data_IF_569770852543
#
_entry.id   IF_569770852543
#
_cell.length_a   1.000
_cell.length_b   1.000
_cell.length_c   1.000
_cell.angle_alpha   90.00
_cell.angle_beta   90.00
_cell.angle_gamma   90.00
#
_symmetry.space_group_name_H-M   'P 1'
#
loop_
_entity.id
_entity.type
_entity.pdbx_description
1 polymer ?
#
# COMPACT_ATOMS: atom_id res chain seq x y z
N UNK A 1 5.74 15.69 3.25
CA UNK A 1 5.79 14.88 1.78
C UNK A 1 5.88 13.87 1.74
N UNK A 2 5.57 13.00 0.53
CA UNK A 2 6.46 11.59 0.52
C UNK A 2 6.30 11.38 -0.86
N UNK A 3 7.47 10.74 -1.46
CA UNK A 3 7.42 10.40 -2.28
C UNK A 3 7.72 8.98 -2.20
N UNK A 4 7.64 8.13 -3.36
CA UNK A 4 7.78 6.47 -3.51
C UNK A 4 8.22 5.70 -4.72
N UNK A 5 8.96 5.00 -4.73
CA UNK A 5 9.73 4.64 -6.24
C UNK A 5 9.61 3.25 -6.11
N UNK A 6 9.78 2.57 -7.20
CA UNK A 6 9.87 1.42 -6.98
C UNK A 6 10.83 0.88 -7.65
N UNK A 7 11.75 0.11 -6.59
CA UNK A 7 12.93 -0.66 -7.54
C UNK A 7 12.70 -1.78 -7.77
N UNK A 8 13.13 -1.82 -8.84
CA UNK A 8 12.41 -2.77 -10.08
C UNK A 8 13.68 -3.79 -10.67
N UNK A 9 13.82 -4.56 -11.08
CA UNK A 9 14.56 -5.49 -11.75
C UNK A 9 15.97 -5.89 -11.53
N UNK A 10 15.73 -6.83 -10.20
CA UNK A 10 17.08 -7.14 -8.67
C UNK A 10 16.73 -8.45 -9.50
N UNK A 11 17.80 -8.99 -9.56
CA UNK A 11 18.05 -10.29 -9.76
C UNK A 11 17.69 -11.38 -9.02
N UNK A 12 16.88 -12.13 -9.40
CA UNK A 12 15.98 -13.47 -8.45
C UNK A 12 17.91 -14.35 -7.45
N UNK A 13 17.02 -14.28 -5.99
CA UNK A 13 15.26 -14.12 -5.39
C UNK A 13 15.10 -13.10 -4.94
N UNK A 14 15.48 -11.85 -5.50
CA UNK A 14 15.65 -10.83 -4.69
C UNK A 14 13.77 -10.08 -5.45
N UNK A 15 12.49 -9.98 -4.81
CA UNK A 15 11.80 -9.43 -4.78
C UNK A 15 11.55 -7.67 -5.26
N UNK A 16 10.94 -7.49 -6.14
CA UNK A 16 10.87 -6.04 -6.08
C UNK A 16 10.72 -5.23 -4.77
N UNK A 17 11.34 -4.06 -4.55
CA UNK A 17 10.80 -3.57 -3.68
C UNK A 17 10.22 -1.99 -3.53
N UNK A 18 9.74 -1.15 -3.01
CA UNK A 18 8.99 -0.07 -2.67
C UNK A 18 10.03 0.62 -1.84
N UNK A 19 10.45 2.26 -2.32
CA UNK A 19 11.21 2.44 -1.66
C UNK A 19 10.57 4.16 -1.12
N UNK A 20 10.64 4.19 0.05
CA UNK A 20 9.49 5.48 0.36
C UNK A 20 10.28 6.43 1.22
N UNK A 21 10.14 7.95 0.46
CA UNK A 21 11.00 9.06 0.95
C UNK A 21 10.09 9.63 1.84
N UNK A 22 10.45 10.02 3.22
CA UNK A 22 9.15 10.61 3.92
C UNK A 22 9.46 11.51 4.94
N UNK A 23 9.45 13.21 4.81
CA UNK A 23 9.58 14.13 5.18
C UNK A 23 9.62 13.88 7.11
N UNK A 24 10.00 14.78 7.88
CA UNK A 24 9.41 14.21 9.37
C UNK A 24 8.53 14.25 9.73
N UNK A 25 6.94 15.30 9.49
CA UNK A 25 5.31 14.80 9.55
C UNK A 25 5.08 13.80 8.88
N UNK A 26 6.02 13.37 8.21
CA UNK A 26 5.23 11.85 7.31
C UNK A 26 5.52 10.98 7.59
N UNK A 27 6.88 10.53 8.67
CA UNK A 27 6.88 9.84 9.19
C UNK A 27 6.05 8.44 9.81
N UNK A 28 6.29 7.09 8.99
CA UNK A 28 5.40 6.23 9.36
C UNK A 28 5.32 6.03 11.54
N UNK A 29 4.27 6.15 11.74
CA UNK A 29 3.87 6.05 13.19
C UNK A 29 3.67 4.44 13.39
N UNK A 30 5.02 3.98 14.22
CA UNK A 30 4.92 2.62 14.75
C UNK A 30 3.80 1.91 15.16
N UNK A 31 3.31 2.61 16.19
CA UNK A 31 1.48 1.77 16.52
C UNK A 31 0.66 1.46 15.78
N UNK A 32 0.48 3.06 14.97
CA UNK A 32 -0.30 2.51 13.95
C UNK A 32 -0.41 1.43 12.73
N UNK A 33 1.47 1.36 12.26
CA UNK A 33 1.49 0.54 11.83
C UNK A 33 1.58 -0.97 12.37
N UNK A 34 1.43 -0.99 13.49
CA UNK A 34 1.54 -2.11 14.62
C UNK A 34 -0.26 -2.79 14.38
N UNK A 35 -0.73 -1.91 14.96
CA UNK A 35 -1.98 -2.07 14.67
C UNK A 35 -3.12 -2.16 13.59
N UNK A 36 -2.37 -1.81 12.56
CA UNK A 36 -3.00 -1.70 11.59
C UNK A 36 -2.49 -3.45 10.74
N UNK A 37 -1.25 -3.88 11.38
CA UNK A 37 -1.23 -5.30 11.19
C UNK A 37 -2.07 -6.24 11.95
N UNK A 38 -2.52 -5.86 13.22
CA UNK A 38 -3.62 -6.57 14.20
C UNK A 38 -4.43 -6.79 13.32
N UNK A 39 -5.62 -5.45 12.51
CA UNK A 39 -6.19 -5.93 12.10
C UNK A 39 -6.79 -6.01 10.50
N UNK A 40 -5.32 -5.64 9.49
CA UNK A 40 -5.14 -6.68 8.54
C UNK A 40 -4.10 -7.59 7.87
N UNK A 41 -3.51 -8.22 9.10
CA UNK A 41 -2.52 -9.10 9.00
C UNK A 41 -1.50 -8.92 7.84
N UNK A 42 -1.68 -9.65 6.95
CA UNK A 42 -0.73 -9.61 5.44
C UNK A 42 -1.00 -8.25 4.44
N UNK A 43 -2.02 -8.16 4.26
CA UNK A 43 -2.57 -6.81 3.63
C UNK A 43 -1.58 -5.46 3.93
N UNK A 44 -0.87 -5.38 5.51
CA UNK A 44 -0.01 -4.35 5.49
C UNK A 44 1.06 -4.63 5.11
N UNK A 45 1.84 -4.60 4.62
CA UNK A 45 3.43 -4.81 4.13
C UNK A 45 4.18 -4.51 5.20
N UNK A 46 5.48 -5.27 5.30
CA UNK A 46 6.21 -4.98 6.43
C UNK A 46 7.12 -3.72 5.66
N UNK A 47 7.24 -2.78 6.78
CA UNK A 47 8.21 -1.83 6.22
C UNK A 47 9.80 -1.91 7.40
N UNK A 48 10.88 -1.44 6.54
CA UNK A 48 12.03 -1.22 6.77
C UNK A 48 12.62 0.24 7.10
N UNK A 49 13.19 0.47 8.32
CA UNK A 49 13.34 1.86 8.47
C UNK A 49 15.10 2.13 8.43
N UNK A 50 15.72 2.60 7.44
CA UNK A 50 17.16 2.88 6.92
C UNK A 50 17.76 3.97 7.53
N UNK A 51 17.08 5.14 8.37
CA UNK A 51 17.78 6.07 8.70
C UNK A 51 16.82 7.40 7.61
N UNK A 52 17.79 8.56 7.76
CA UNK A 52 17.62 9.77 6.82
C UNK A 52 18.77 10.39 5.92
N UNK A 53 18.31 11.19 5.03
CA UNK A 53 19.18 11.44 4.15
C UNK A 53 20.13 12.82 3.98
N UNK A 54 21.32 12.49 4.79
CA UNK A 54 22.34 13.80 4.78
C UNK A 54 22.18 14.67 3.88
N UNK A 55 22.12 16.11 4.33
CA UNK A 55 22.46 16.79 3.22
C UNK A 55 21.05 17.40 2.24
N UNK A 56 19.91 16.28 2.96
CA UNK A 56 18.33 16.91 2.33
C UNK A 56 17.41 17.71 3.24
N UNK A 57 16.81 19.21 2.98
CA UNK A 57 16.31 20.23 3.54
C UNK A 57 14.98 20.40 2.80
N UNK A 58 13.99 19.65 3.70
CA UNK A 58 14.14 19.02 4.86
C UNK A 58 14.89 17.98 4.60
N UNK A 59 15.43 16.91 5.77
CA UNK A 59 15.41 15.81 6.06
C UNK A 59 14.57 14.78 5.56
N UNK A 60 14.87 13.72 4.77
CA UNK A 60 13.93 12.91 4.48
C UNK A 60 14.29 11.51 5.31
N UNK A 61 13.52 10.67 6.27
CA UNK A 61 13.25 9.21 6.58
C UNK A 61 12.95 8.57 5.47
N UNK A 62 13.78 7.36 5.19
CA UNK A 62 14.16 6.33 4.51
C UNK A 62 13.52 4.90 4.72
N UNK A 63 12.46 4.46 3.76
CA UNK A 63 11.56 3.18 4.22
C UNK A 63 11.83 2.22 3.21
N UNK A 64 11.90 0.82 3.37
CA UNK A 64 11.95 -0.16 2.23
C UNK A 64 10.74 -1.13 2.75
N UNK A 65 9.72 -1.67 1.50
CA UNK A 65 8.59 -2.62 1.54
C UNK A 65 8.90 -3.50 0.91
N UNK A 66 8.05 -4.68 0.74
CA UNK A 66 7.89 -5.47 -0.40
C UNK A 66 7.27 -5.14 -1.28
N UNK A 67 7.51 -5.06 -2.32
CA UNK A 67 6.30 -4.92 -3.64
C UNK A 67 5.26 -5.97 -3.48
N UNK A 68 4.39 -5.74 -3.04
CA UNK A 68 2.99 -6.61 -3.75
C UNK A 68 2.68 -6.61 -4.82
N UNK A 69 2.68 -7.43 -5.90
CA UNK A 69 2.56 -7.53 -6.94
C UNK A 69 1.20 -7.56 -7.01
N UNK A 70 0.26 -6.49 -8.03
CA UNK A 70 -1.21 -6.03 -7.63
C UNK A 70 -1.54 -5.52 -8.86
N UNK A 71 -3.01 -5.41 -9.33
CA UNK A 71 -3.23 -4.34 -10.02
C UNK A 71 -4.65 -3.21 -9.61
N UNK A 72 -3.74 -1.95 -10.43
CA UNK A 72 -4.74 -0.72 -9.47
C UNK A 72 -5.97 -0.84 -9.81
N UNK A 73 -6.63 -0.31 -8.26
CA UNK A 73 -8.08 -0.54 -8.30
C UNK A 73 -8.82 0.31 -9.12
N UNK A 74 -7.94 1.14 -9.81
CA UNK A 74 -7.93 2.49 -10.55
C UNK A 74 -8.18 1.56 -11.87
N UNK A 75 -7.51 0.66 -12.20
CA UNK A 75 -7.42 -0.33 -13.29
C UNK A 75 -8.47 -1.01 -13.24
N UNK A 76 -8.65 -1.77 -12.51
CA UNK A 76 -9.88 -2.62 -12.32
C UNK A 76 -11.04 -2.41 -12.43
N UNK A 77 -11.24 -0.92 -11.94
CA UNK A 77 -12.76 -0.42 -11.88
C UNK A 77 -13.03 0.36 -13.26
N UNK A 78 -11.91 0.38 -14.16
CA UNK A 78 -11.94 1.15 -15.19
C UNK A 78 -12.72 -0.34 -16.38
N UNK A 79 -11.82 -1.56 -16.14
CA UNK A 79 -12.89 -2.72 -16.58
C UNK A 79 -14.21 -2.22 -15.94
N UNK A 80 -15.28 -2.03 -17.16
CA UNK A 80 -16.73 -2.22 -16.64
C UNK A 80 -16.75 -3.67 -16.47
N UNK A 81 -16.46 -4.47 -15.07
CA UNK A 81 -17.71 -5.80 -14.84
C UNK A 81 -19.11 -5.48 -14.88
N UNK A 82 -19.31 -6.00 -16.61
CA UNK A 82 -21.19 -6.18 -16.74
C UNK A 82 -21.09 -7.33 -15.56
N UNK A 83 -21.60 -6.56 -14.30
CA UNK A 83 -22.11 -7.64 -13.58
C UNK A 83 -24.10 -8.08 -14.29
N UNK A 84 -23.96 -9.41 -14.02
CA UNK A 84 -25.38 -9.68 -14.45
C UNK A 84 -26.36 -9.06 -13.53
N UNK A 85 -27.82 -8.78 -13.86
CA UNK A 85 -28.99 -8.52 -13.43
C UNK A 85 -29.29 -8.88 -12.25
N UNK A 86 -29.04 -10.35 -11.99
CA UNK A 86 -28.64 -11.25 -10.79
C UNK A 86 -27.76 -11.15 -9.79
N UNK A 87 -26.47 -10.58 -10.43
CA UNK A 87 -25.42 -10.65 -9.35
C UNK A 87 -25.15 -9.07 -8.55
N UNK A 88 -25.87 -7.89 -9.60
CA UNK A 88 -25.61 -6.93 -9.47
C UNK A 88 -26.93 -6.57 -8.05
N UNK A 89 -28.15 -7.31 -8.30
CA UNK A 89 -28.89 -7.49 -7.03
C UNK A 89 -28.62 -7.67 -5.74
N UNK A 90 -27.96 -8.97 -6.15
CA UNK A 90 -26.81 -9.33 -5.28
C UNK A 90 -25.85 -8.64 -4.01
N UNK A 91 -25.42 -7.72 -4.80
CA UNK A 91 -24.54 -7.08 -4.75
C UNK A 91 -24.82 -5.76 -3.28
N UNK A 92 -26.05 -5.44 -3.78
CA UNK A 92 -26.98 -4.23 -3.07
C UNK A 92 -27.62 -4.71 -2.10
N UNK A 93 -28.16 -5.93 -2.31
CA UNK A 93 -28.13 -7.05 -0.73
C UNK A 93 -26.88 -6.93 0.33
N UNK A 94 -25.64 -7.27 -0.30
CA UNK A 94 -24.62 -7.35 0.93
C UNK A 94 -24.58 -6.17 1.10
N UNK A 95 -24.01 -4.96 0.12
CA UNK A 95 -23.84 -3.89 0.63
C UNK A 95 -24.89 -3.34 1.88
N UNK A 96 -25.73 -3.67 1.81
CA UNK A 96 -26.74 -3.07 2.82
C UNK A 96 -26.87 -3.56 4.36
N UNK A 97 -26.29 -5.12 3.83
CA UNK A 97 -26.23 -6.07 5.07
C UNK A 97 -24.21 -5.47 6.23
N UNK A 98 -23.82 -5.13 5.44
CA UNK A 98 -22.20 -4.29 5.85
C UNK A 98 -22.29 -3.16 6.17
N UNK A 99 -23.05 -2.43 6.14
CA UNK A 99 -23.42 -1.22 6.84
C UNK A 99 -24.47 -0.68 8.03
N UNK A 100 -24.51 -1.66 8.64
CA UNK A 100 -25.19 -2.20 9.83
C UNK A 100 -24.40 -3.13 10.81
#
# INVERSE_FOLDING_TARGET
MSYTVICSGRPEPQQDLIVSFREPWAMLDEEMVQLAKEIHGDLVPESTYHGSVEGADPPLSIYSMPYLRGVSCIEVLAVQVKMDYDEEDKHGVFVKHLAR
#
